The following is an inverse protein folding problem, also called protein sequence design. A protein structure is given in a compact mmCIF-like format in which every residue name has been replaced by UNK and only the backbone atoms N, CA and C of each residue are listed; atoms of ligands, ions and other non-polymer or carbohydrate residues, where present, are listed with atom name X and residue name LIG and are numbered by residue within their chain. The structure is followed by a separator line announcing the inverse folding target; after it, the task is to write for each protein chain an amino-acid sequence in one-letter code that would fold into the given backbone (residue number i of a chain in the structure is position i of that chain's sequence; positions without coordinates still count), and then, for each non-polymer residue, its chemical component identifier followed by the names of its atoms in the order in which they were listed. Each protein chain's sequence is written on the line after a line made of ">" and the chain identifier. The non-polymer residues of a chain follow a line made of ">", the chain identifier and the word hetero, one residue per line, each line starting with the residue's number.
data_IF_780157888374
#
_entry.id   IF_780157888374
#
_cell.length_a   1.000
_cell.length_b   1.000
_cell.length_c   1.000
_cell.angle_alpha   90.00
_cell.angle_beta   90.00
_cell.angle_gamma   90.00
#
_symmetry.space_group_name_H-M   'P 1'
#
loop_
_entity.id
_entity.type
_entity.pdbx_description
1 polymer ?
#
# COMPACT_ATOMS: atom_id res chain seq x y z
N UNK A 1 4.61 -16.40 -5.52
CA UNK A 1 4.07 -17.62 -6.81
C UNK A 1 3.57 -17.25 -7.77
N UNK A 2 2.79 -18.20 -8.64
CA UNK A 2 2.02 -18.21 -9.56
C UNK A 2 0.65 -17.01 -10.00
N UNK A 3 0.42 -16.95 -11.21
CA UNK A 3 -0.58 -16.27 -11.55
C UNK A 3 -1.82 -16.61 -10.70
N UNK A 4 -3.02 -16.82 -9.77
CA UNK A 4 -4.17 -17.54 -9.89
C UNK A 4 -4.09 -18.55 -8.25
N UNK A 5 -2.48 -18.31 -7.54
CA UNK A 5 -2.21 -19.37 -6.55
C UNK A 5 -2.87 -18.79 -5.07
N UNK A 6 -3.41 -17.45 -5.44
CA UNK A 6 -4.15 -17.31 -3.78
C UNK A 6 -3.41 -15.89 -3.39
N UNK A 7 -2.44 -14.94 -3.64
CA UNK A 7 -1.93 -14.51 -2.99
C UNK A 7 -2.67 -13.35 -2.98
N UNK A 8 -3.36 -12.54 -3.88
CA UNK A 8 -4.60 -11.75 -3.88
C UNK A 8 -5.33 -11.70 -2.28
N UNK A 9 -5.73 -13.04 -2.60
CA UNK A 9 -6.80 -13.91 -1.85
C UNK A 9 -6.00 -13.46 -0.09
N UNK A 10 -5.06 -14.07 0.22
CA UNK A 10 -3.96 -14.07 1.25
C UNK A 10 -3.74 -12.91 1.73
N UNK A 11 -3.54 -11.72 1.18
CA UNK A 11 -3.49 -10.41 1.29
C UNK A 11 -4.50 -9.99 1.91
N UNK A 12 -6.06 -10.28 1.24
CA UNK A 12 -7.29 -9.42 1.61
C UNK A 12 -7.83 -10.35 2.66
N UNK A 13 -7.27 -11.52 3.42
CA UNK A 13 -7.62 -12.17 4.59
C UNK A 13 -6.45 -11.73 5.54
N UNK A 14 -5.26 -11.17 5.39
CA UNK A 14 -4.36 -10.85 6.54
C UNK A 14 -4.99 -9.31 6.98
N UNK A 15 -5.36 -8.73 5.76
CA UNK A 15 -5.87 -7.04 5.82
C UNK A 15 -6.88 -7.29 6.68
N UNK A 16 -7.89 -7.71 6.78
CA UNK A 16 -9.48 -8.33 7.03
C UNK A 16 -10.36 -7.86 6.14
N UNK A 17 -10.07 -7.58 5.01
CA UNK A 17 -10.79 -7.07 3.61
C UNK A 17 -11.40 -8.26 3.32
N UNK A 18 -10.78 -9.95 4.05
CA UNK A 18 -11.81 -11.38 3.32
C UNK A 18 -11.88 -11.90 4.70
N UNK A 19 -12.92 -12.48 5.17
CA UNK A 19 -13.20 -13.58 6.57
C UNK A 19 -12.34 -14.89 6.31
N UNK A 20 -12.10 -15.36 6.96
CA UNK A 20 -11.86 -16.71 6.71
C UNK A 20 -12.88 -18.18 6.56
N UNK A 21 -12.37 -18.83 6.03
CA UNK A 21 -14.07 -19.68 6.27
C UNK A 21 -13.75 -20.71 7.55
N UNK A 22 -12.37 -20.98 7.97
CA UNK A 22 -12.11 -21.39 9.30
C UNK A 22 -10.84 -21.21 9.82
N UNK A 23 -10.85 -20.93 11.17
CA UNK A 23 -9.35 -20.18 11.93
C UNK A 23 -9.13 -18.70 11.98
N UNK A 24 -8.68 -18.57 12.39
CA UNK A 24 -8.43 -17.11 13.16
C UNK A 24 -7.30 -16.32 12.52
N UNK A 25 -7.38 -15.08 12.40
CA UNK A 25 -6.53 -14.28 12.06
C UNK A 25 -6.33 -13.06 12.82
N UNK A 26 -5.05 -12.89 13.79
CA UNK A 26 -4.86 -11.91 14.70
C UNK A 26 -4.03 -10.99 14.25
N UNK A 27 -3.92 -9.36 14.56
CA UNK A 27 -2.71 -8.27 14.63
C UNK A 27 -3.27 -7.86 15.74
N UNK A 28 -1.55 -8.12 16.02
CA UNK A 28 -1.44 -7.75 17.37
C UNK A 28 -2.58 -8.38 18.81
N UNK A 29 -3.09 -7.26 19.40
CA UNK A 29 -3.86 -8.05 20.56
C UNK A 29 -5.23 -8.21 19.97
N UNK A 30 -5.60 -7.92 18.74
CA UNK A 30 -6.89 -8.02 17.78
C UNK A 30 -7.16 -9.56 17.13
N UNK A 31 -8.03 -10.01 17.54
CA UNK A 31 -8.51 -11.50 16.84
C UNK A 31 -9.41 -10.91 16.16
N UNK A 32 -9.47 -10.81 14.63
CA UNK A 32 -10.53 -10.47 13.47
C UNK A 32 -11.94 -10.97 13.85
N UNK A 33 -12.01 -12.11 14.15
CA UNK A 33 -13.44 -13.34 14.30
C UNK A 33 -14.03 -12.65 15.76
N UNK A 34 -13.17 -11.33 16.66
CA UNK A 34 -14.01 -11.04 17.53
C UNK A 34 -14.47 -9.60 17.75
N UNK A 35 -14.26 -8.94 15.91
CA UNK A 35 -14.27 -7.66 15.78
C UNK A 35 -15.53 -7.66 14.88
N UNK A 36 -16.16 -7.04 15.30
CA UNK A 36 -17.52 -6.24 14.44
C UNK A 36 -17.06 -5.70 13.00
N UNK A 37 -17.62 -4.88 12.25
CA UNK A 37 -16.91 -4.59 10.74
C UNK A 37 -16.67 -3.20 10.82
N UNK A 38 -17.25 -2.16 12.05
CA UNK A 38 -16.63 -1.27 12.25
C UNK A 38 -15.16 -0.89 12.83
N UNK A 39 -15.11 -1.99 14.01
CA UNK A 39 -13.87 -2.25 14.65
C UNK A 39 -12.51 -2.28 13.80
N UNK A 40 -13.12 -3.29 12.98
CA UNK A 40 -11.73 -4.19 11.78
C UNK A 40 -11.88 -2.88 10.61
N UNK A 41 -12.68 -2.24 10.36
CA UNK A 41 -12.87 -0.72 9.25
C UNK A 41 -11.46 -0.08 10.09
N UNK A 42 -11.77 0.05 11.16
CA UNK A 42 -10.70 1.47 12.27
C UNK A 42 -9.64 0.75 12.72
N UNK A 43 -9.38 -0.72 12.67
CA UNK A 43 -8.30 -1.42 12.45
C UNK A 43 -7.33 -1.09 11.26
N UNK A 44 -8.05 -1.49 10.11
CA UNK A 44 -7.31 -0.98 9.38
C UNK A 44 -6.58 0.25 8.58
N UNK A 45 -7.67 1.10 9.19
CA UNK A 45 -7.50 2.46 8.39
C UNK A 45 -6.10 3.07 9.45
N UNK A 46 -6.36 2.53 10.66
CA UNK A 46 -5.37 3.26 11.36
C UNK A 46 -3.72 2.21 11.71
N UNK A 47 -3.95 1.23 10.67
CA UNK A 47 -2.95 0.75 10.68
C UNK A 47 -1.81 -0.56 9.74
N UNK A 48 -2.87 -0.27 8.40
CA UNK A 48 -2.67 -0.93 7.41
C UNK A 48 -2.24 0.48 6.26
N UNK A 49 -1.65 0.19 5.31
CA UNK A 49 -0.93 0.70 4.19
C UNK A 49 -1.52 -0.36 2.54
N UNK A 50 -1.84 0.46 1.74
CA UNK A 50 -2.08 -0.67 0.19
C UNK A 50 -1.85 -0.36 -0.73
N UNK A 51 -1.18 -0.72 -1.54
CA UNK A 51 -0.15 -0.24 -2.91
C UNK A 51 -1.03 -1.77 -3.96
N UNK A 52 -1.81 -1.53 -4.53
CA UNK A 52 -2.21 -2.39 -5.48
C UNK A 52 -1.60 -2.44 -6.72
N UNK A 53 -1.91 -3.59 -7.78
CA UNK A 53 -1.44 -3.50 -8.91
C UNK A 53 -2.39 -2.43 -9.83
N UNK A 54 -3.23 -2.27 -9.21
CA UNK A 54 -4.12 -1.12 -10.18
C UNK A 54 -4.09 0.12 -9.10
N UNK A 55 -3.91 1.08 -9.24
CA UNK A 55 -3.17 1.61 -7.94
C UNK A 55 -4.51 2.60 -7.59
N UNK A 56 -5.32 2.45 -8.30
CA UNK A 56 -7.06 2.87 -7.99
C UNK A 56 -7.15 4.32 -7.41
N UNK A 57 -6.25 5.08 -7.84
CA UNK A 57 -6.37 6.59 -7.74
C UNK A 57 -7.70 7.48 -8.59
N UNK A 58 -8.50 8.21 -7.43
CA UNK A 58 -9.91 8.57 -8.22
C UNK A 58 -9.61 9.89 -9.19
N UNK A 59 -10.16 9.22 -10.48
CA UNK A 59 -9.73 10.07 -11.50
C UNK A 59 -10.29 11.21 -11.44
N UNK A 60 -10.92 11.88 -10.68
CA UNK A 60 -11.79 12.94 -10.63
C UNK A 60 -11.15 14.11 -9.77
N UNK A 61 -10.12 13.50 -8.85
CA UNK A 61 -9.01 14.14 -7.65
C UNK A 61 -7.58 14.73 -8.27
N UNK A 62 -7.13 15.61 -8.01
CA UNK A 62 -5.86 16.19 -7.51
C UNK A 62 -4.98 14.99 -7.23
N UNK A 63 -3.82 15.09 -7.43
CA UNK A 63 -2.90 14.06 -6.17
C UNK A 63 -2.57 14.62 -5.31
N UNK A 64 -2.75 15.72 -4.24
CA UNK A 64 -3.09 15.69 -3.09
C UNK A 64 -4.44 15.75 -2.72
N UNK A 65 -5.54 15.82 -3.29
CA UNK A 65 -6.39 15.23 -2.79
C UNK A 65 -6.79 13.49 -2.69
N UNK A 66 -6.04 13.06 -3.64
CA UNK A 66 -6.37 11.61 -3.54
C UNK A 66 -5.46 11.00 -2.04
N UNK A 67 -4.19 11.65 -1.77
CA UNK A 67 -3.70 11.21 -0.45
C UNK A 67 -4.92 11.71 1.16
N UNK A 68 -5.21 13.19 0.80
CA UNK A 68 -5.54 13.65 1.85
C UNK A 68 -7.24 12.64 2.16
N UNK A 69 -7.73 11.68 1.03
CA UNK A 69 -8.85 11.26 1.46
C UNK A 69 -8.84 10.13 1.99
N UNK A 70 -7.17 9.61 1.92
CA UNK A 70 -6.94 8.38 3.21
C UNK A 70 -6.55 8.88 4.48
N UNK A 71 -6.14 10.50 4.56
CA UNK A 71 -6.02 10.75 6.19
C UNK A 71 -6.56 10.96 7.06
N UNK A 72 -6.44 10.56 8.26
CA UNK A 72 -7.49 10.84 9.25
C UNK A 72 -7.54 12.29 9.18
N UNK A 73 -8.41 13.37 9.65
CA UNK A 73 -8.37 14.41 9.95
C UNK A 73 -7.42 15.38 11.07
N UNK A 74 -6.50 14.80 11.70
CA UNK A 74 -5.64 14.81 12.31
C UNK A 74 -4.09 14.97 11.93
N UNK A 75 -3.41 14.42 10.65
CA UNK A 75 -2.47 14.43 10.00
C UNK A 75 -2.23 14.72 8.82
N UNK A 76 -2.72 16.27 8.65
CA UNK A 76 -2.79 17.42 7.92
C UNK A 76 -1.01 17.86 7.18
N UNK A 77 0.11 17.39 8.88
CA UNK A 77 1.28 18.00 8.07
C UNK A 77 1.43 16.39 7.81
N UNK A 78 1.10 15.47 7.79
CA UNK A 78 1.68 14.22 7.52
C UNK A 78 1.54 14.27 5.48
N UNK A 79 0.34 14.85 5.53
CA UNK A 79 0.31 15.23 3.83
C UNK A 79 1.35 15.59 3.34
N UNK A 80 1.51 17.02 3.70
CA UNK A 80 2.61 18.25 3.24
C UNK A 80 3.62 17.41 3.36
N UNK A 81 4.36 16.74 4.31
CA UNK A 81 5.17 16.29 4.46
C UNK A 81 5.74 14.74 3.64
N UNK A 82 4.61 14.31 3.04
CA UNK A 82 4.41 13.16 1.74
C UNK A 82 4.80 13.54 0.76
N UNK A 83 4.40 15.18 0.31
CA UNK A 83 4.54 15.58 -1.45
C UNK A 83 5.39 15.68 -1.06
N UNK A 84 6.54 16.49 0.23
CA UNK A 84 7.57 17.16 -0.53
C UNK A 84 8.57 15.71 -0.31
N UNK A 85 8.82 14.97 0.69
CA UNK A 85 9.29 13.96 0.71
C UNK A 85 9.15 12.45 -0.36
N UNK A 86 7.87 12.77 -1.59
CA UNK A 86 8.34 11.66 -3.23
C UNK A 86 8.52 12.91 -3.82
N UNK A 87 8.32 14.18 -3.80
CA UNK A 87 8.63 15.07 -4.72
C UNK A 87 7.17 15.17 -5.67
N UNK A 88 6.54 15.73 -5.46
CA UNK A 88 4.97 15.43 -5.67
C UNK A 88 4.75 17.06 -5.58
N UNK A 89 5.53 18.19 -5.26
CA UNK A 89 5.19 18.98 -5.30
C UNK A 89 4.60 19.82 -6.64
N UNK A 90 4.93 19.64 -7.39
CA UNK A 90 5.25 20.22 -8.52
C UNK A 90 3.80 19.93 -9.11
N UNK A 91 3.31 18.55 -9.02
CA UNK A 91 1.93 18.02 -9.53
C UNK A 91 0.80 17.94 -8.33
N UNK A 92 0.90 18.73 -6.74
CA UNK A 92 -0.39 18.01 -5.84
C UNK A 92 -1.51 18.70 -6.32
N UNK A 93 -1.31 19.70 -7.32
CA UNK A 93 -2.96 20.44 -7.58
C UNK A 93 -3.17 19.47 -9.25
N UNK A 94 -2.61 18.67 -9.80
CA UNK A 94 -2.68 18.13 -10.91
C UNK A 94 -3.96 16.63 -10.89
N UNK A 95 -4.91 16.83 -11.43
CA UNK A 95 -5.73 15.84 -11.68
C UNK A 95 -4.93 14.63 -12.22
N UNK A 96 -5.18 13.42 -11.64
CA UNK A 96 -4.60 11.97 -11.44
C UNK A 96 -4.65 11.44 -12.68
N UNK A 97 -5.36 11.70 -13.48
CA UNK A 97 -5.60 11.16 -15.12
C UNK A 97 -4.50 11.71 -16.04
N UNK A 98 -4.15 12.83 -15.43
CA UNK A 98 -3.21 13.35 -16.64
C UNK A 98 -1.82 13.48 -15.85
N UNK A 99 -1.18 12.50 -15.00
CA UNK A 99 -0.37 12.07 -14.27
C UNK A 99 0.62 11.17 -15.70
N UNK A 100 1.58 10.89 -15.39
CA UNK A 100 2.03 10.35 -15.15
C UNK A 100 2.33 8.31 -14.85
N UNK A 101 2.80 8.07 -15.38
CA UNK A 101 2.35 6.00 -14.57
C UNK A 101 3.41 6.48 -13.21
N UNK A 102 4.94 6.82 -13.14
CA UNK A 102 5.09 7.03 -12.18
C UNK A 102 4.94 8.13 -11.06
N UNK A 103 4.72 9.45 -11.43
CA UNK A 103 3.55 10.19 -10.66
C UNK A 103 2.68 9.44 -10.26
N UNK A 104 1.51 9.04 -10.72
CA UNK A 104 0.55 8.02 -10.16
C UNK A 104 0.86 7.54 -9.21
N UNK A 105 2.12 6.17 -8.98
CA UNK A 105 2.77 5.17 -8.01
C UNK A 105 3.09 6.40 -7.18
N UNK A 106 3.82 7.34 -7.21
CA UNK A 106 4.60 8.09 -6.29
C UNK A 106 2.92 8.54 -5.62
N UNK A 107 2.15 9.04 -5.69
CA UNK A 107 0.64 9.37 -5.26
C UNK A 107 -0.05 8.37 -4.24
N UNK A 108 -0.11 7.08 -4.80
CA UNK A 108 -0.53 5.94 -4.63
C UNK A 108 0.36 5.26 -3.30
N UNK A 109 1.91 5.37 -3.56
CA UNK A 109 2.68 5.23 -2.06
C UNK A 109 2.21 6.28 -1.15
N UNK A 110 2.01 7.49 -1.46
CA UNK A 110 1.71 8.60 -0.36
C UNK A 110 0.55 8.36 0.07
N UNK A 111 -0.53 7.89 -1.14
CA UNK A 111 -1.84 8.07 -0.07
C UNK A 111 -1.50 6.35 0.88
N UNK A 112 -0.87 5.24 0.75
CA UNK A 112 -0.58 4.22 1.95
C UNK A 112 -0.43 4.87 3.07
N UNK A 113 0.75 6.05 3.06
CA UNK A 113 1.72 5.91 4.16
C UNK A 113 1.20 6.82 4.84
N UNK A 114 0.11 7.76 4.37
CA UNK A 114 -0.48 9.04 5.40
C UNK A 114 -0.90 8.87 6.72
N UNK A 115 -1.42 7.72 6.83
CA UNK A 115 -1.53 7.55 8.46
C UNK A 115 -0.93 6.49 9.09
N UNK A 116 0.59 6.80 8.20
CA UNK A 116 1.93 5.74 9.13
C UNK A 116 1.51 4.66 9.67
N UNK A 117 1.18 3.75 8.87
CA UNK A 117 1.10 2.59 9.36
C UNK A 117 1.66 1.52 9.21
N UNK A 118 1.64 0.12 10.25
CA UNK A 118 2.50 -0.71 10.99
C UNK A 118 2.87 -1.45 9.77
N UNK A 119 1.51 -1.72 9.11
CA UNK A 119 2.01 -2.96 7.85
C UNK A 119 1.74 -1.88 6.72
N UNK A 120 2.36 -2.39 5.62
CA UNK A 120 1.83 -1.92 4.31
C UNK A 120 1.62 -3.16 3.53
N UNK A 121 0.81 -3.67 2.80
CA UNK A 121 0.30 -4.43 2.36
C UNK A 121 0.46 -4.14 0.50
N UNK A 122 1.42 -5.13 -0.45
CA UNK A 122 1.85 -4.17 -1.58
C UNK A 122 1.48 -5.31 -2.36
N UNK A 123 0.48 -5.71 -2.97
CA UNK A 123 -0.28 -6.67 -4.46
C UNK A 123 0.21 -6.41 -5.97
N UNK A 124 1.28 -7.05 -5.75
CA UNK A 124 1.80 -7.21 -7.27
C UNK A 124 2.69 -5.73 -7.79
N UNK A 125 3.41 -5.06 -6.61
CA UNK A 125 3.43 -3.62 -7.02
C UNK A 125 4.37 -3.09 -8.36
N UNK A 126 5.08 -4.17 -8.72
CA UNK A 126 5.92 -3.94 -10.34
C UNK A 126 4.93 -4.28 -11.44
N UNK A 127 4.07 -5.30 -10.94
CA UNK A 127 3.43 -5.62 -12.64
C UNK A 127 3.09 -4.72 -13.27
N UNK A 128 3.53 -4.83 -15.12
CA UNK A 128 3.73 -4.46 -16.06
C UNK A 128 4.71 -3.15 -16.58
N UNK A 129 5.72 -3.41 -15.48
CA UNK A 129 7.01 -2.32 -15.25
C UNK A 129 8.12 -2.75 -15.78
N UNK A 130 8.54 -2.15 -16.86
CA UNK A 130 10.27 -2.51 -17.07
C UNK A 130 10.90 -2.75 -16.09
N UNK A 131 12.12 -3.32 -16.34
CA UNK A 131 13.32 -3.28 -15.07
C UNK A 131 13.68 -1.95 -14.46
N UNK A 132 13.99 -0.73 -15.14
CA UNK A 132 14.36 -0.07 -14.29
C UNK A 132 12.80 0.93 -13.64
N UNK A 133 12.01 0.37 -14.08
CA UNK A 133 10.80 1.07 -13.33
C UNK A 133 10.30 0.32 -12.41
N UNK A 134 10.18 -1.03 -12.59
CA UNK A 134 10.04 -2.29 -11.42
C UNK A 134 11.36 -1.64 -9.81
N UNK A 135 12.38 -1.61 -10.51
CA UNK A 135 13.50 -1.51 -9.16
C UNK A 135 13.24 0.03 -8.74
N UNK A 136 12.86 0.83 -9.58
CA UNK A 136 12.91 2.12 -9.10
C UNK A 136 11.33 1.93 -7.85
N UNK A 137 10.57 1.38 -7.82
CA UNK A 137 9.27 0.98 -7.37
C UNK A 137 9.06 0.49 -6.10
N UNK A 138 9.59 -0.40 -6.38
CA UNK A 138 10.42 -1.48 -4.82
C UNK A 138 11.20 -0.94 -3.84
N UNK A 139 12.42 0.12 -4.90
CA UNK A 139 13.31 0.64 -4.14
C UNK A 139 12.72 1.89 -3.07
N UNK A 140 11.47 2.52 -3.43
CA UNK A 140 10.81 3.82 -3.21
C UNK A 140 10.20 3.24 -2.09
N UNK A 141 9.11 1.86 -2.01
CA UNK A 141 8.51 1.42 -1.21
C UNK A 141 9.63 0.90 -0.16
N UNK A 142 9.97 0.51 0.13
CA UNK A 142 11.23 -0.43 0.67
C UNK A 142 12.17 0.81 1.52
N UNK A 143 12.40 2.08 1.11
CA UNK A 143 12.70 2.80 1.46
C UNK A 143 11.87 3.61 2.70
N UNK A 144 10.57 3.28 1.79
CA UNK A 144 9.57 4.67 3.11
C UNK A 144 9.30 3.16 4.25
N UNK A 145 9.05 2.14 3.88
CA UNK A 145 8.70 0.98 4.71
C UNK A 145 9.74 1.20 6.06
N UNK A 146 10.72 1.17 5.59
CA UNK A 146 11.74 1.53 6.28
C UNK A 146 12.10 2.61 7.28
N UNK A 147 11.61 4.04 6.92
CA UNK A 147 11.45 5.09 7.59
C UNK A 147 10.45 5.27 8.14
N UNK A 148 9.36 4.67 7.73
CA UNK A 148 8.31 4.67 8.60
C UNK A 148 8.22 3.58 9.91
N UNK A 149 9.42 2.36 10.22
CA UNK A 149 8.76 1.24 10.54
C UNK A 149 7.74 0.42 10.39
N UNK A 150 7.88 0.03 9.16
CA UNK A 150 6.19 -0.54 8.99
C UNK A 150 6.98 -1.44 8.37
N UNK A 151 6.19 -3.00 8.95
CA UNK A 151 6.40 -4.58 7.82
C UNK A 151 5.63 -3.88 6.71
N UNK A 152 6.46 -4.63 5.74
CA UNK A 152 6.13 -4.88 4.57
C UNK A 152 5.48 -6.38 4.08
N UNK A 153 4.57 -6.30 3.59
CA UNK A 153 4.02 -7.73 3.05
C UNK A 153 3.69 -7.24 1.22
N UNK A 154 4.58 -8.50 0.63
CA UNK A 154 5.16 -7.66 -0.76
C UNK A 154 4.43 -9.18 -1.71
N UNK A 155 3.07 -9.40 -2.49
CA UNK A 155 3.03 -10.10 -3.29
C UNK A 155 3.68 -10.40 -4.42
N UNK A 156 3.77 -10.91 -4.96
CA UNK A 156 4.58 -11.16 -6.49
C UNK A 156 4.84 -12.18 -7.31
N UNK A 157 4.55 -12.95 -8.20
CA UNK A 157 5.08 -13.13 -9.52
C UNK A 157 6.72 -12.81 -10.21
N UNK A 158 7.41 -11.95 -9.50
CA UNK A 158 8.32 -11.07 -10.18
C UNK A 158 9.32 -11.52 -9.73
N UNK A 159 10.16 -12.10 -10.17
CA UNK A 159 11.77 -12.77 -9.93
C UNK A 159 12.47 -11.92 -9.51
N UNK A 160 12.55 -10.66 -10.01
CA UNK A 160 12.93 -9.91 -10.45
C UNK A 160 13.45 -8.78 -9.07
N UNK A 161 12.54 -8.76 -8.35
CA UNK A 161 12.44 -8.85 -6.72
C UNK A 161 12.19 -9.18 -5.94
N UNK A 162 12.67 -10.26 -5.95
CA UNK A 162 12.60 -11.80 -5.04
C UNK A 162 13.77 -11.41 -3.90
N UNK A 163 14.73 -11.05 -5.03
CA UNK A 163 15.95 -10.82 -4.14
C UNK A 163 16.32 -9.20 -2.77
N UNK A 164 14.93 -8.61 -3.27
CA UNK A 164 15.16 -7.57 -2.06
C UNK A 164 14.60 -8.00 -0.77
N UNK A 165 14.12 -9.50 -0.14
CA UNK A 165 13.40 -9.61 0.78
C UNK A 165 13.89 -10.92 1.30
N UNK A 166 14.46 -11.01 2.29
CA UNK A 166 15.38 -12.65 3.29
C UNK A 166 13.80 -13.43 3.49
N UNK A 167 12.83 -12.94 3.49
CA UNK A 167 11.66 -13.88 3.68
C UNK A 167 10.91 -14.00 2.98
N UNK A 168 10.61 -15.46 2.40
CA UNK A 168 9.63 -15.60 0.85
C UNK A 168 8.98 -16.54 1.26
N UNK A 169 7.88 -16.41 1.19
CA UNK A 169 6.25 -17.29 1.34
C UNK A 169 6.12 -18.03 -0.24
N UNK A 170 6.21 -19.25 -0.64
CA UNK A 170 6.27 -19.58 -1.56
C UNK A 170 5.07 -20.76 -1.68
N UNK A 171 3.82 -19.88 -2.54
CA UNK A 171 2.76 -20.49 -2.78
C UNK A 171 2.77 -21.09 -4.17
#
# INVERSE_FOLDING_TARGET
>A
GPSGCGKTTLINLLSGLLKPTSGDIAFANYIYSELNEVEIDNLRFSNFGFIFQKLHLIGHLNAKQNIQIASNNKNSLNVENLIQTLGLKAIENKMVKNLSFGESQRVAVARCLVNSPKVIFADEPTSGLDDSNAKIVIDLILKQAKKTESSLIVSTHDQRIKNFFSDVLEM
#
